data_IF_741926181640
#
_entry.id   IF_741926181640
#
_cell.length_a   1.000
_cell.length_b   1.000
_cell.length_c   1.000
_cell.angle_alpha   90.00
_cell.angle_beta   90.00
_cell.angle_gamma   90.00
#
_symmetry.space_group_name_H-M   'P 1'
#
loop_
_entity.id
_entity.type
_entity.pdbx_description
1 polymer ?
#
# COMPACT_ATOMS: atom_id res chain seq x y z
N UNK A 1 11.37 17.35 -27.25
CA UNK A 1 10.17 16.47 -26.44
C UNK A 1 10.76 16.37 -24.84
N UNK A 2 10.63 17.48 -23.90
CA UNK A 2 10.90 17.63 -22.73
C UNK A 2 10.18 16.29 -21.98
N UNK A 3 11.64 15.65 -21.05
CA UNK A 3 10.75 14.68 -20.45
C UNK A 3 10.48 14.85 -19.11
N UNK A 4 9.14 14.87 -18.47
CA UNK A 4 9.05 15.39 -17.12
C UNK A 4 9.54 15.40 -16.26
N UNK A 5 10.23 16.11 -15.38
CA UNK A 5 11.07 15.92 -14.47
C UNK A 5 10.91 14.77 -13.40
N UNK A 6 11.61 14.09 -13.46
CA UNK A 6 11.35 12.81 -12.15
C UNK A 6 11.66 13.51 -10.92
N UNK A 7 10.62 14.31 -10.04
CA UNK A 7 11.09 14.67 -8.72
C UNK A 7 10.96 13.39 -7.63
N UNK A 8 11.88 13.32 -6.68
CA UNK A 8 12.20 12.38 -6.21
C UNK A 8 11.55 13.11 -4.57
N UNK A 9 10.61 12.80 -4.18
CA UNK A 9 9.85 12.44 -3.34
C UNK A 9 10.85 11.88 -1.83
N UNK A 10 11.96 12.19 -1.02
CA UNK A 10 11.85 11.43 0.57
C UNK A 10 10.90 11.83 1.27
N UNK A 11 10.21 10.70 1.72
CA UNK A 11 9.44 10.73 2.76
C UNK A 11 9.63 9.96 3.62
N UNK A 12 9.86 10.47 4.83
CA UNK A 12 10.33 10.25 6.49
C UNK A 12 8.81 9.60 6.86
N UNK A 13 9.10 7.92 7.26
CA UNK A 13 8.14 7.48 7.31
C UNK A 13 8.84 6.43 8.68
N UNK A 14 7.60 6.67 10.11
CA UNK A 14 8.19 6.02 11.34
C UNK A 14 8.93 4.83 10.90
N UNK A 15 9.80 3.98 11.20
CA UNK A 15 10.66 3.07 11.73
C UNK A 15 9.61 1.84 11.51
N UNK A 16 8.22 1.96 12.77
CA UNK A 16 8.04 0.58 12.82
C UNK A 16 7.03 0.53 11.77
N UNK A 17 6.18 1.30 11.21
CA UNK A 17 5.15 1.64 10.75
C UNK A 17 6.17 1.10 8.84
N UNK A 18 7.73 1.34 8.63
CA UNK A 18 8.24 0.96 7.68
C UNK A 18 8.73 -0.46 7.78
N UNK A 19 8.33 -1.11 8.75
CA UNK A 19 8.60 -2.26 9.09
C UNK A 19 7.49 -3.25 8.86
N UNK A 20 6.24 -2.69 9.70
CA UNK A 20 5.20 -3.73 9.24
C UNK A 20 4.80 -3.17 7.51
N UNK A 21 5.03 -2.12 7.10
CA UNK A 21 5.24 -2.04 5.72
C UNK A 21 6.37 -3.20 4.63
N UNK A 22 7.36 -3.26 5.18
CA UNK A 22 8.38 -4.19 4.67
C UNK A 22 7.51 -5.60 4.89
N UNK A 23 7.09 -5.91 5.76
CA UNK A 23 6.85 -7.42 6.05
C UNK A 23 4.93 -7.87 5.10
N UNK A 24 4.24 -6.34 5.31
CA UNK A 24 3.16 -6.70 3.99
C UNK A 24 3.74 -6.68 2.66
N UNK A 25 4.79 -5.98 2.44
CA UNK A 25 5.20 -6.62 0.80
C UNK A 25 5.83 -7.44 0.38
N UNK A 26 6.25 -8.21 1.60
CA UNK A 26 6.49 -9.88 1.00
C UNK A 26 5.10 -10.73 1.54
N UNK A 27 4.01 -10.42 2.16
CA UNK A 27 3.09 -11.37 1.90
C UNK A 27 2.28 -10.74 0.92
N UNK A 28 1.98 -9.72 0.37
CA UNK A 28 1.29 -9.21 -1.15
C UNK A 28 2.10 -9.69 -1.85
N UNK A 29 3.27 -9.84 -1.81
CA UNK A 29 4.32 -10.40 -3.14
C UNK A 29 4.29 -8.88 -4.32
N UNK A 30 4.60 -7.28 -3.20
CA UNK A 30 4.36 -5.98 -4.39
C UNK A 30 5.63 -5.56 -3.53
N UNK A 31 6.09 -4.43 -4.31
CA UNK A 31 7.43 -3.56 -3.85
C UNK A 31 6.79 -2.15 -2.43
N UNK A 32 7.68 -2.66 -1.65
CA UNK A 32 7.38 -1.43 -0.71
C UNK A 32 6.76 0.16 -0.75
N UNK A 33 7.34 0.83 -2.24
CA UNK A 33 6.77 1.86 -2.57
C UNK A 33 5.30 1.77 -3.55
N UNK A 34 4.78 0.17 -3.45
CA UNK A 34 3.54 0.31 -3.93
C UNK A 34 2.48 0.73 -3.11
N UNK A 35 2.86 0.01 -1.72
CA UNK A 35 2.02 0.33 -0.61
C UNK A 35 1.97 1.44 -0.40
N UNK A 36 3.08 2.04 -0.27
CA UNK A 36 3.26 3.87 -0.02
C UNK A 36 2.31 4.60 -1.18
N UNK A 37 2.38 4.22 -2.21
CA UNK A 37 1.77 4.75 -2.87
C UNK A 37 0.40 5.00 -2.94
N UNK A 38 -0.31 3.56 -2.29
CA UNK A 38 -1.93 3.27 -2.08
C UNK A 38 -2.06 4.03 -1.20
N UNK A 39 -1.54 3.81 0.33
CA UNK A 39 -1.38 4.34 1.69
C UNK A 39 -1.80 5.93 1.04
N UNK A 40 -0.91 6.68 0.31
CA UNK A 40 -1.20 8.15 -0.14
C UNK A 40 -2.04 8.24 -0.68
N UNK A 41 -2.60 7.62 -1.91
CA UNK A 41 -4.16 7.87 -2.80
C UNK A 41 -4.70 8.08 -2.02
N UNK A 42 -5.23 6.47 -0.71
CA UNK A 42 -6.17 6.35 0.09
C UNK A 42 -6.41 7.76 1.62
N UNK A 43 -5.46 8.59 1.63
CA UNK A 43 -5.09 9.62 2.49
C UNK A 43 -5.91 11.03 1.17
N UNK A 44 -5.19 11.28 0.39
CA UNK A 44 -5.47 11.70 -0.82
C UNK A 44 -7.08 11.87 -1.24
N UNK A 45 -7.73 11.07 -1.39
CA UNK A 45 -8.56 10.66 -1.70
C UNK A 45 -9.96 10.95 -0.83
N UNK A 46 -9.93 10.61 0.48
CA UNK A 46 -10.16 10.64 2.07
C UNK A 46 -10.02 12.47 2.01
N UNK A 47 -9.29 12.84 2.22
CA UNK A 47 -9.14 14.70 2.43
C UNK A 47 -9.96 14.96 1.57
N UNK A 48 -9.50 14.82 0.02
CA UNK A 48 -10.04 15.82 -0.86
C UNK A 48 -11.67 15.46 -1.30
N UNK A 49 -12.20 13.86 -1.37
CA UNK A 49 -13.51 13.61 -1.23
C UNK A 49 -14.74 13.64 -0.46
N UNK A 50 -14.00 12.89 0.75
CA UNK A 50 -14.38 12.66 2.15
C UNK A 50 -14.88 10.58 1.63
N UNK A 51 -14.63 10.59 0.56
CA UNK A 51 -14.57 8.76 0.07
C UNK A 51 -13.68 8.28 -0.75
N UNK A 52 -13.50 6.93 -0.32
CA UNK A 52 -12.76 6.49 -1.43
C UNK A 52 -13.16 5.82 -2.86
N UNK A 53 -12.71 5.96 -3.77
CA UNK A 53 -13.06 5.07 -5.46
C UNK A 53 -13.62 3.67 -5.01
N UNK A 54 -14.20 3.51 -5.82
CA UNK A 54 -14.49 1.89 -6.02
C UNK A 54 -13.06 0.96 -6.06
N UNK A 55 -12.27 1.55 -7.29
CA UNK A 55 -10.90 0.57 -7.49
C UNK A 55 -10.52 0.79 -5.89
N UNK A 56 -9.75 1.70 -5.42
CA UNK A 56 -9.25 1.35 -4.06
C UNK A 56 -9.44 0.88 -3.08
N UNK A 57 -11.01 0.50 -3.27
CA UNK A 57 -11.52 0.15 -1.91
C UNK A 57 -11.47 -1.43 -2.71
N UNK A 58 -11.94 -1.62 -3.82
CA UNK A 58 -11.36 -2.91 -4.58
C UNK A 58 -10.05 -3.50 -4.14
N UNK A 59 -9.42 -2.66 -4.76
CA UNK A 59 -7.67 -2.81 -4.45
C UNK A 59 -7.60 -3.29 -3.47
N UNK A 60 -7.76 -2.08 -2.07
CA UNK A 60 -7.75 -2.69 -0.48
C UNK A 60 -8.20 -4.46 0.04
N UNK A 61 -9.46 -4.25 -0.57
CA UNK A 61 -10.17 -5.38 -0.03
C UNK A 61 -9.38 -6.89 -0.59
N UNK A 62 -8.74 -6.92 -2.12
CA UNK A 62 -7.51 -8.02 -2.61
C UNK A 62 -6.73 -8.03 -2.15
N UNK A 63 -6.20 -6.97 -1.25
CA UNK A 63 -4.82 -6.97 -0.55
C UNK A 63 -4.94 -7.64 0.82
N UNK A 64 -6.26 -7.22 1.50
CA UNK A 64 -6.63 -7.81 2.51
C UNK A 64 -6.91 -9.34 2.87
N UNK A 65 -7.77 -9.90 1.71
CA UNK A 65 -8.12 -11.30 1.25
C UNK A 65 -6.34 -12.45 0.86
N UNK A 66 -5.21 -11.29 0.23
CA UNK A 66 -4.15 -12.16 0.37
C UNK A 66 -3.06 -12.88 1.50
N UNK A 67 -3.14 -11.63 2.63
CA UNK A 67 -3.02 -10.88 3.59
C UNK A 67 -3.71 -11.84 4.52
N UNK A 68 -4.71 -12.32 4.65
CA UNK A 68 -5.38 -13.29 5.87
C UNK A 68 -5.49 -14.90 4.80
N UNK A 69 -4.94 -14.92 3.58
CA UNK A 69 -4.73 -16.21 2.97
C UNK A 69 -3.25 -16.63 3.39
N UNK A 70 -2.46 -15.87 3.17
CA UNK A 70 -1.25 -16.41 3.76
C UNK A 70 -1.18 -16.63 5.21
N UNK A 71 -1.70 -15.82 6.30
CA UNK A 71 -1.76 -16.76 7.32
C UNK A 71 -2.43 -17.19 7.87
N UNK A 72 -3.59 -17.57 6.89
CA UNK A 72 -4.28 -18.79 7.28
C UNK A 72 -3.40 -20.24 7.07
N UNK A 73 -3.11 -20.09 5.58
CA UNK A 73 -2.23 -20.98 5.36
C UNK A 73 -0.17 -21.19 6.44
N UNK A 74 -0.55 -20.63 6.94
CA UNK A 74 1.05 -20.74 8.14
C UNK A 74 0.52 -21.29 9.29
N UNK A 75 -0.63 -20.78 9.42
CA UNK A 75 -1.18 -21.17 10.73
C UNK A 75 -1.51 -22.79 10.65
N UNK A 76 -1.32 -23.51 9.14
CA UNK A 76 -1.65 -24.73 9.21
C UNK A 76 -0.81 -25.49 8.73
N UNK A 77 0.06 -25.47 8.60
CA UNK A 77 1.53 -25.95 8.28
C UNK A 77 2.65 -26.16 9.26
#
# INVERSE_FOLDING_TARGET
MGSKPRIRVSIFVDPEIDRTIEHLSIDLNMKKYEIYEIGARVIVELLTTGKLSEQLRNKIASMHNKVARAELAAATA
#
